data_IF_616802016259
#
_entry.id   IF_616802016259
#
_cell.length_a   1.000
_cell.length_b   1.000
_cell.length_c   1.000
_cell.angle_alpha   90.00
_cell.angle_beta   90.00
_cell.angle_gamma   90.00
#
_symmetry.space_group_name_H-M   'P 1'
#
loop_
_entity.id
_entity.type
_entity.pdbx_description
1 polymer ?
#
# COMPACT_ATOMS: atom_id res chain seq x y z
N UNK A 1 -0.04 -19.32 -34.95
CA UNK A 1 -0.25 -18.05 -34.08
C UNK A 1 0.05 -18.17 -32.84
N UNK A 2 0.89 -16.90 -32.22
CA UNK A 2 1.00 -16.40 -30.94
C UNK A 2 0.09 -15.56 -30.04
N UNK A 3 -0.40 -15.76 -29.54
CA UNK A 3 -1.06 -15.26 -28.71
C UNK A 3 -0.05 -14.45 -27.57
N UNK A 4 0.04 -13.11 -27.34
CA UNK A 4 1.19 -12.77 -26.81
C UNK A 4 0.76 -12.46 -25.33
N UNK A 5 -0.25 -12.60 -24.92
CA UNK A 5 -0.86 -13.11 -23.32
C UNK A 5 -0.50 -14.79 -22.87
N UNK A 6 -0.27 -14.31 -21.24
CA UNK A 6 0.09 -15.68 -20.65
C UNK A 6 -0.95 -16.76 -20.84
N UNK A 7 -0.88 -17.97 -20.79
CA UNK A 7 -1.53 -18.99 -21.39
C UNK A 7 -2.51 -19.58 -20.24
N UNK A 8 -2.23 -19.03 -18.70
CA UNK A 8 -3.00 -19.18 -17.48
C UNK A 8 -3.85 -17.87 -17.54
N UNK A 9 -3.68 -16.81 -17.89
CA UNK A 9 -5.15 -15.50 -18.02
C UNK A 9 -5.64 -16.17 -19.13
N UNK A 10 -5.24 -16.61 -20.15
CA UNK A 10 -6.57 -17.07 -20.98
C UNK A 10 -7.02 -18.18 -20.48
N UNK A 11 -6.98 -18.83 -19.99
CA UNK A 11 -7.33 -20.40 -19.45
C UNK A 11 -8.40 -19.64 -18.14
N UNK A 12 -8.06 -18.92 -17.50
CA UNK A 12 -9.31 -18.40 -16.33
C UNK A 12 -10.12 -17.23 -16.90
N UNK A 13 -10.05 -16.85 -18.35
CA UNK A 13 -10.66 -15.72 -19.04
C UNK A 13 -11.80 -17.13 -19.80
N UNK A 14 -11.36 -18.19 -20.16
CA UNK A 14 -12.13 -19.21 -20.58
C UNK A 14 -12.95 -20.15 -19.82
N UNK A 15 -12.22 -20.22 -18.83
CA UNK A 15 -13.43 -20.49 -17.59
C UNK A 15 -14.32 -19.67 -16.87
N UNK A 16 -13.93 -18.57 -16.62
CA UNK A 16 -14.50 -17.13 -17.03
C UNK A 16 -16.31 -17.01 -17.90
N UNK A 17 -15.85 -17.62 -18.93
CA UNK A 17 -16.82 -17.54 -19.84
C UNK A 17 -17.59 -18.56 -19.66
N UNK A 18 -17.46 -19.89 -19.02
CA UNK A 18 -18.37 -20.76 -19.17
C UNK A 18 -18.83 -21.53 -17.89
N UNK A 19 -17.94 -20.54 -16.64
CA UNK A 19 -18.62 -20.46 -15.27
C UNK A 19 -19.31 -18.97 -14.55
N UNK A 20 -18.96 -17.97 -15.34
CA UNK A 20 -19.21 -16.69 -14.66
C UNK A 20 -18.91 -16.17 -13.88
N UNK A 21 -17.89 -16.71 -13.27
CA UNK A 21 -17.06 -16.72 -11.76
C UNK A 21 -15.90 -17.16 -11.67
N UNK A 22 -15.12 -15.90 -11.38
CA UNK A 22 -13.63 -15.33 -10.98
C UNK A 22 -13.08 -15.84 -9.48
N UNK A 23 -14.03 -16.20 -8.94
CA UNK A 23 -13.44 -16.86 -7.29
C UNK A 23 -12.16 -18.02 -7.23
N UNK A 24 -11.67 -17.91 -6.91
CA UNK A 24 -11.05 -19.04 -5.98
C UNK A 24 -12.00 -20.10 -6.09
N UNK A 25 -11.77 -21.18 -6.60
CA UNK A 25 -12.70 -22.31 -6.36
C UNK A 25 -12.00 -22.83 -4.96
N UNK A 26 -13.17 -22.77 -4.04
CA UNK A 26 -12.83 -23.24 -2.43
C UNK A 26 -12.80 -24.68 -2.54
N UNK A 27 -13.68 -25.52 -3.61
CA UNK A 27 -13.64 -26.77 -4.02
C UNK A 27 -12.02 -27.36 -4.31
N UNK A 28 -11.12 -27.44 -3.30
CA UNK A 28 -10.25 -28.49 -3.51
C UNK A 28 -9.77 -29.86 -4.42
N UNK A 29 -11.30 -30.41 -5.10
CA UNK A 29 -11.39 -30.99 -6.00
C UNK A 29 -11.83 -30.85 -7.35
N UNK A 30 -11.89 -29.17 -7.58
CA UNK A 30 -12.37 -29.49 -8.80
C UNK A 30 -10.91 -28.92 -9.78
N UNK A 31 -10.39 -29.66 -10.93
CA UNK A 31 -9.48 -29.90 -11.82
C UNK A 31 -8.65 -28.58 -12.01
N UNK A 32 -9.00 -27.25 -11.91
CA UNK A 32 -8.96 -25.94 -12.50
C UNK A 32 -8.47 -25.42 -11.36
N UNK A 33 -7.29 -25.27 -11.09
CA UNK A 33 -6.40 -24.05 -10.10
C UNK A 33 -7.28 -22.37 -10.13
N UNK A 34 -7.15 -22.37 -8.84
CA UNK A 34 -7.84 -20.67 -8.69
C UNK A 34 -7.23 -19.66 -9.60
N UNK A 35 -7.62 -18.89 -10.08
CA UNK A 35 -6.91 -17.46 -10.67
C UNK A 35 -6.27 -17.01 -9.42
N UNK A 36 -5.03 -17.12 -10.39
CA UNK A 36 -3.81 -16.38 -9.22
C UNK A 36 -4.07 -14.49 -9.59
N UNK A 37 -3.61 -13.56 -8.65
CA UNK A 37 -3.61 -12.15 -8.66
C UNK A 37 -3.55 -11.86 -10.37
N UNK A 38 -2.08 -12.70 -10.53
CA UNK A 38 -1.45 -12.48 -11.75
C UNK A 38 -2.15 -12.37 -13.17
N UNK A 39 -2.94 -13.68 -13.07
CA UNK A 39 -4.11 -14.40 -13.94
C UNK A 39 -5.18 -12.83 -13.75
N UNK A 40 -5.56 -12.72 -12.82
CA UNK A 40 -6.63 -11.69 -12.93
C UNK A 40 -6.37 -10.05 -13.51
N UNK A 41 -4.98 -10.09 -13.02
CA UNK A 41 -4.39 -8.60 -13.68
C UNK A 41 -4.11 -8.67 -15.12
N UNK A 42 -4.03 -10.09 -15.89
CA UNK A 42 -4.47 -10.14 -17.25
C UNK A 42 -5.69 -10.51 -17.46
N UNK A 43 -6.50 -10.83 -17.07
CA UNK A 43 -8.17 -11.32 -17.58
C UNK A 43 -8.50 -9.77 -17.80
N UNK A 44 -8.22 -8.87 -16.56
CA UNK A 44 -8.76 -7.14 -16.48
C UNK A 44 -7.97 -6.66 -18.26
N UNK A 45 -6.92 -7.05 -18.55
CA UNK A 45 -6.75 -6.76 -19.72
C UNK A 45 -7.53 -7.32 -21.13
N UNK A 46 -7.90 -8.06 -20.99
CA UNK A 46 -8.43 -9.13 -21.80
C UNK A 46 -9.92 -8.46 -21.71
N UNK A 47 -10.71 -8.30 -20.55
CA UNK A 47 -11.69 -7.28 -20.60
C UNK A 47 -12.21 -6.34 -21.14
N UNK A 48 -10.78 -5.54 -21.47
CA UNK A 48 -10.81 -4.25 -21.56
C UNK A 48 -10.89 -4.54 -23.74
N UNK A 49 -9.53 -5.66 -23.74
CA UNK A 49 -10.00 -5.80 -25.36
C UNK A 49 -11.44 -6.32 -25.72
N UNK A 50 -11.68 -7.21 -25.67
CA UNK A 50 -13.35 -7.97 -25.45
C UNK A 50 -13.79 -7.22 -24.99
N UNK A 51 -14.06 -5.87 -24.00
CA UNK A 51 -15.21 -5.00 -24.08
C UNK A 51 -16.67 -5.97 -23.13
N UNK A 52 -15.86 -6.27 -22.26
CA UNK A 52 -16.78 -7.44 -21.53
C UNK A 52 -16.66 -6.65 -19.91
N UNK A 53 -17.69 -5.73 -19.99
CA UNK A 53 -17.63 -4.76 -18.93
C UNK A 53 -18.04 -5.37 -17.05
N UNK A 54 -18.76 -6.68 -17.34
CA UNK A 54 -18.85 -7.23 -16.17
C UNK A 54 -17.87 -7.91 -15.47
N UNK A 55 -17.05 -8.26 -16.59
CA UNK A 55 -15.73 -9.27 -16.45
C UNK A 55 -14.44 -8.12 -15.16
N UNK A 56 -14.78 -6.70 -16.16
CA UNK A 56 -13.81 -5.73 -16.12
C UNK A 56 -14.08 -5.62 -14.49
N UNK A 57 -15.44 -5.40 -14.11
CA UNK A 57 -15.91 -4.80 -12.77
C UNK A 57 -16.09 -5.58 -11.23
N UNK A 58 -15.61 -7.18 -11.90
CA UNK A 58 -14.87 -8.44 -11.11
C UNK A 58 -13.78 -7.85 -11.04
N UNK A 59 -13.11 -8.06 -11.81
CA UNK A 59 -11.22 -7.98 -11.71
C UNK A 59 -10.83 -7.03 -10.81
N UNK A 60 -11.60 -5.73 -11.02
CA UNK A 60 -11.27 -4.43 -10.16
C UNK A 60 -11.71 -4.61 -9.11
N UNK A 61 -12.83 -5.22 -8.58
CA UNK A 61 -13.16 -5.10 -7.23
C UNK A 61 -12.11 -6.60 -6.16
N UNK A 62 -11.77 -7.65 -6.94
CA UNK A 62 -10.68 -8.44 -6.94
C UNK A 62 -9.62 -7.89 -6.30
N UNK A 63 -8.75 -7.11 -7.41
CA UNK A 63 -7.42 -6.44 -7.32
C UNK A 63 -7.49 -5.56 -6.25
N UNK A 64 -8.30 -4.85 -6.13
CA UNK A 64 -8.24 -3.74 -4.95
C UNK A 64 -8.67 -4.13 -3.52
N UNK A 65 -9.19 -5.34 -3.53
CA UNK A 65 -9.22 -6.31 -2.26
C UNK A 65 -8.27 -7.06 -1.91
N UNK A 66 -7.48 -7.86 -2.64
CA UNK A 66 -6.30 -8.56 -2.41
C UNK A 66 -4.89 -7.92 -3.33
N UNK A 67 -4.67 -6.33 -2.90
CA UNK A 67 -3.68 -5.57 -3.32
C UNK A 67 -2.27 -5.94 -2.13
N UNK A 68 -1.16 -6.24 -3.00
CA UNK A 68 0.00 -6.84 -2.02
C UNK A 68 1.26 -6.01 -2.86
N UNK A 69 1.95 -6.19 -2.09
CA UNK A 69 3.22 -5.84 -2.08
C UNK A 69 4.26 -6.14 -3.92
N UNK A 70 3.91 -7.65 -3.51
CA UNK A 70 4.36 -8.67 -4.54
C UNK A 70 3.50 -7.88 -5.86
N UNK A 71 2.44 -7.85 -6.26
CA UNK A 71 1.93 -7.52 -7.53
C UNK A 71 1.38 -6.02 -7.61
N UNK A 72 1.67 -5.50 -6.27
CA UNK A 72 1.37 -3.71 -6.70
C UNK A 72 1.69 -3.30 -8.21
N UNK A 73 3.21 -3.60 -8.56
CA UNK A 73 3.86 -2.60 -9.59
C UNK A 73 2.74 -3.83 -10.77
N UNK A 74 2.60 -5.11 -10.75
CA UNK A 74 2.07 -5.29 -11.90
C UNK A 74 0.49 -5.15 -12.18
N UNK A 75 -0.24 -4.99 -11.37
CA UNK A 75 -1.55 -4.47 -11.12
C UNK A 75 -1.79 -2.59 -11.59
N UNK A 76 -0.68 -2.53 -11.32
CA UNK A 76 -0.69 -1.08 -11.94
C UNK A 76 -0.40 -0.93 -13.32
N UNK A 77 0.48 -1.51 -13.96
CA UNK A 77 0.95 -1.75 -15.43
C UNK A 77 -0.33 -2.06 -16.23
N UNK A 78 -0.90 -3.32 -15.83
CA UNK A 78 -2.20 -3.92 -16.37
C UNK A 78 -3.14 -2.73 -16.19
N UNK A 79 -3.31 -2.10 -15.28
CA UNK A 79 -4.74 -1.16 -15.11
C UNK A 79 -4.08 -0.10 -15.91
N UNK A 80 -2.86 0.64 -16.44
CA UNK A 80 -2.62 1.66 -17.31
C UNK A 80 -2.74 0.67 -19.00
N UNK A 81 -2.37 -0.37 -18.98
CA UNK A 81 -2.88 -0.96 -20.23
C UNK A 81 -4.62 -1.36 -20.37
N UNK A 82 -5.79 -1.83 -19.71
CA UNK A 82 -6.81 -1.75 -19.54
C UNK A 82 -7.49 -0.41 -19.28
N UNK A 83 -6.76 0.71 -19.44
CA UNK A 83 -7.10 2.13 -19.31
C UNK A 83 -8.43 2.39 -18.00
N UNK A 84 -7.72 1.51 -16.62
CA UNK A 84 -8.47 1.85 -16.22
C UNK A 84 -7.51 2.52 -14.84
N UNK A 85 -8.73 3.79 -14.87
CA UNK A 85 -8.14 5.23 -14.46
C UNK A 85 -7.83 5.00 -12.93
N UNK A 86 -9.25 4.71 -12.40
CA UNK A 86 -9.37 4.58 -10.63
C UNK A 86 -8.32 3.41 -9.97
N UNK A 87 -8.15 1.92 -10.62
CA UNK A 87 -7.53 1.13 -10.61
C UNK A 87 -5.93 1.84 -10.40
N UNK A 88 -5.33 2.17 -11.25
CA UNK A 88 -4.55 2.60 -11.90
C UNK A 88 -3.63 3.92 -10.37
N UNK A 89 -4.63 4.82 -10.24
CA UNK A 89 -4.43 5.68 -9.69
C UNK A 89 -4.35 5.21 -7.69
N UNK A 90 -5.35 3.97 -7.76
CA UNK A 90 -5.11 3.62 -6.61
C UNK A 90 -3.75 2.30 -6.10
N UNK A 91 -3.75 1.56 -7.46
CA UNK A 91 -2.17 0.92 -7.02
C UNK A 91 -1.33 2.01 -6.90
N UNK A 92 -1.05 3.04 -7.71
CA UNK A 92 0.49 4.17 -7.39
C UNK A 92 0.25 4.55 -6.14
N UNK A 93 -0.79 4.71 -5.70
CA UNK A 93 -1.12 5.33 -4.20
C UNK A 93 -0.57 4.25 -3.20
N UNK A 94 -0.60 2.94 -3.43
CA UNK A 94 -0.15 1.93 -2.77
C UNK A 94 1.45 1.46 -2.57
N UNK A 95 2.00 1.57 -4.03
CA UNK A 95 2.87 1.62 -4.12
C UNK A 95 4.13 3.06 -3.98
N UNK A 96 3.99 3.71 -3.79
CA UNK A 96 4.02 4.95 -3.03
C UNK A 96 4.39 4.88 -1.87
N UNK A 97 3.53 4.29 -1.14
CA UNK A 97 2.77 4.13 0.55
C UNK A 97 4.16 2.88 0.67
N UNK A 98 4.41 2.39 0.16
CA UNK A 98 5.34 0.84 0.22
C UNK A 98 6.28 1.25 -0.93
N UNK A 99 6.82 2.75 -0.96
CA UNK A 99 8.09 2.19 -2.37
C UNK A 99 9.44 1.59 -1.91
N UNK A 100 9.63 1.82 -1.09
CA UNK A 100 11.29 1.48 -0.43
C UNK A 100 10.99 -0.37 -0.61
N UNK A 101 9.60 -1.23 -0.42
CA UNK A 101 9.63 -2.99 -0.47
C UNK A 101 9.24 -2.67 -2.15
N UNK A 102 8.49 -1.91 -2.44
CA UNK A 102 8.12 -2.21 -3.96
C UNK A 102 8.59 -2.51 -4.67
N UNK A 103 10.04 -1.55 -5.04
CA UNK A 103 11.01 -1.38 -6.22
C UNK A 103 12.11 -2.20 -5.83
N UNK A 104 11.92 -3.21 -4.97
CA UNK A 104 12.86 -4.18 -4.74
C UNK A 104 12.06 -5.40 -5.08
N UNK A 105 10.59 -5.92 -5.36
CA UNK A 105 10.39 -6.89 -5.70
C UNK A 105 10.45 -6.92 -7.54
N UNK A 106 10.36 -8.66 -7.83
CA UNK A 106 10.31 -9.17 -9.24
C UNK A 106 9.24 -8.16 -10.22
N UNK A 107 8.31 -8.11 -9.55
CA UNK A 107 6.91 -7.25 -10.48
C UNK A 107 7.37 -5.82 -10.90
N UNK A 108 8.35 -4.81 -9.88
CA UNK A 108 8.92 -3.82 -10.42
C UNK A 108 9.54 -4.14 -11.29
N UNK A 109 10.69 -4.91 -11.43
CA UNK A 109 11.62 -5.04 -12.27
C UNK A 109 11.30 -5.30 -13.62
N UNK A 110 9.91 -6.32 -13.73
CA UNK A 110 9.79 -6.42 -15.07
C UNK A 110 8.82 -5.15 -15.74
N UNK A 111 8.68 -4.39 -15.08
CA UNK A 111 7.73 -3.01 -15.44
C UNK A 111 8.70 -2.02 -16.57
N UNK A 112 8.03 -1.90 -17.33
CA UNK A 112 8.73 -1.12 -18.92
C UNK A 112 9.09 -0.06 -18.92
N UNK A 113 10.38 0.87 -19.13
CA UNK A 113 10.68 2.21 -18.82
C UNK A 113 9.45 3.13 -18.38
N UNK A 114 8.95 2.95 -19.37
CA UNK A 114 8.11 4.02 -19.14
C UNK A 114 6.74 3.45 -18.62
N UNK A 115 6.69 2.56 -17.85
CA UNK A 115 5.56 2.22 -17.12
C UNK A 115 6.25 2.48 -15.69
N UNK A 116 7.80 2.92 -15.43
CA UNK A 116 8.25 3.05 -14.49
C UNK A 116 8.59 4.70 -14.15
N UNK A 117 8.74 5.07 -15.19
CA UNK A 117 8.49 6.41 -15.59
C UNK A 117 7.06 7.12 -15.30
N UNK A 118 6.13 6.61 -15.37
CA UNK A 118 4.85 7.28 -15.51
C UNK A 118 4.54 6.86 -13.62
N UNK A 119 4.93 5.81 -13.34
CA UNK A 119 4.70 5.42 -11.83
C UNK A 119 5.32 6.47 -10.94
N UNK A 120 6.38 6.82 -11.14
CA UNK A 120 7.04 7.96 -10.56
C UNK A 120 6.20 9.47 -10.84
N UNK A 121 6.15 9.86 -11.87
CA UNK A 121 5.15 10.91 -12.21
C UNK A 121 4.11 11.06 -11.83
N UNK A 122 3.36 10.03 -10.99
CA UNK A 122 1.71 10.13 -10.22
C UNK A 122 2.25 10.70 -8.83
N UNK A 123 3.50 11.10 -8.66
CA UNK A 123 3.52 11.84 -6.92
C UNK A 123 3.54 13.10 -7.70
N UNK A 124 3.00 13.93 -6.40
CA UNK A 124 2.89 15.38 -6.71
C UNK A 124 4.24 15.82 -6.57
N UNK A 125 4.52 17.00 -7.19
CA UNK A 125 5.68 17.92 -7.40
C UNK A 125 6.35 18.26 -5.83
N UNK A 126 5.59 18.02 -5.10
CA UNK A 126 5.95 18.30 -3.43
C UNK A 126 6.21 16.73 -2.97
N UNK A 127 6.12 15.38 -3.88
CA UNK A 127 6.43 14.52 -2.89
C UNK A 127 7.62 14.30 -2.56
N UNK A 128 7.82 13.92 -1.29
CA UNK A 128 9.18 13.67 -0.52
C UNK A 128 9.45 12.15 -0.18
N UNK A 129 10.61 11.49 -0.36
CA UNK A 129 10.81 10.11 -0.28
C UNK A 129 11.27 10.30 1.55
N UNK A 130 10.24 9.66 2.51
CA UNK A 130 10.20 9.44 3.60
C UNK A 130 11.06 8.44 3.85
N UNK A 131 12.12 8.54 4.90
CA UNK A 131 13.09 7.63 5.17
C UNK A 131 12.21 6.67 6.57
N UNK A 132 12.55 5.11 6.76
CA UNK A 132 11.89 4.30 7.38
C UNK A 132 12.02 4.74 9.02
N UNK A 133 12.73 5.47 9.89
CA UNK A 133 12.64 6.65 11.12
C UNK A 133 11.59 7.14 11.23
N UNK A 134 11.91 8.00 10.27
CA UNK A 134 10.12 9.15 9.46
C UNK A 134 9.03 8.30 9.74
N UNK A 135 8.68 7.49 8.99
CA UNK A 135 7.68 6.67 8.48
C UNK A 135 6.95 6.33 9.88
N UNK A 136 7.85 5.66 10.72
CA UNK A 136 6.96 5.08 11.86
C UNK A 136 6.88 5.87 12.57
N UNK A 137 6.99 7.57 12.47
CA UNK A 137 7.03 8.97 13.49
C UNK A 137 5.73 9.41 12.72
N UNK A 138 5.54 9.34 11.51
CA UNK A 138 4.27 9.66 10.53
C UNK A 138 3.47 8.99 11.14
N UNK A 139 3.32 7.48 10.88
CA UNK A 139 2.62 6.42 11.14
C UNK A 139 1.78 6.54 12.60
N UNK A 140 2.87 6.91 13.55
CA UNK A 140 2.44 7.18 15.23
C UNK A 140 1.45 7.79 15.36
N UNK A 141 1.47 9.08 14.36
CA UNK A 141 0.64 10.54 13.94
C UNK A 141 -1.10 10.40 13.78
N UNK A 142 -0.80 9.57 12.59
CA UNK A 142 -1.90 9.30 11.23
C UNK A 142 -3.37 8.21 11.48
N UNK A 143 -2.31 6.81 11.85
CA UNK A 143 -3.06 5.96 12.09
C UNK A 143 -3.88 5.05 13.24
N UNK A 144 -4.23 6.10 14.29
CA UNK A 144 -4.63 5.24 15.45
C UNK A 144 -6.09 5.47 15.30
N UNK A 145 -6.82 5.34 14.09
CA UNK A 145 -8.04 5.04 13.87
C UNK A 145 -8.99 3.86 12.90
N UNK A 146 -8.59 2.74 13.06
CA UNK A 146 -9.57 1.84 12.62
C UNK A 146 -8.51 0.27 12.75
N UNK A 147 -8.90 -0.29 13.72
CA UNK A 147 -8.35 -1.90 14.00
C UNK A 147 -6.84 -1.80 14.62
N UNK A 148 -7.11 -1.68 16.23
CA UNK A 148 -6.66 -2.64 17.00
C UNK A 148 -7.41 -2.61 18.17
N UNK A 149 -8.81 -3.01 18.41
CA UNK A 149 -9.83 -3.21 19.75
C UNK A 149 -8.95 -4.83 19.82
N UNK A 150 -8.04 -5.06 19.99
CA UNK A 150 -7.37 -6.42 21.27
C UNK A 150 -6.14 -5.75 21.37
N UNK A 151 -5.77 -5.63 22.99
CA UNK A 151 -4.82 -6.29 23.62
C UNK A 151 -3.67 -5.82 23.50
N UNK A 152 -3.04 -4.66 23.96
CA UNK A 152 -1.85 -4.10 24.17
C UNK A 152 -1.48 -5.16 26.01
N UNK A 153 -0.53 -5.51 26.01
CA UNK A 153 -0.52 -5.92 27.44
C UNK A 153 0.98 -4.74 28.23
N UNK A 154 0.14 -4.14 29.30
CA UNK A 154 1.36 -4.08 30.31
C UNK A 154 2.55 -4.45 29.99
N UNK A 155 3.28 -3.74 30.32
CA UNK A 155 4.74 -3.77 30.89
C UNK A 155 6.00 -3.41 29.48
N UNK A 156 6.21 -1.86 30.00
CA UNK A 156 7.61 -1.46 29.60
C UNK A 156 8.42 -0.66 30.81
N UNK A 157 8.11 -0.89 31.76
CA UNK A 157 9.10 -1.09 33.21
C UNK A 157 9.78 0.41 32.65
N UNK A 158 10.00 2.21 32.62
CA UNK A 158 10.86 2.53 32.67
C UNK A 158 11.63 2.49 34.19
N UNK A 159 13.11 2.34 34.05
CA UNK A 159 13.82 2.39 35.07
C UNK A 159 14.10 4.08 35.38
N UNK A 160 13.41 4.39 35.73
CA UNK A 160 13.92 5.93 36.26
C UNK A 160 15.41 5.80 36.96
N UNK A 161 16.54 6.13 36.64
CA UNK A 161 17.75 6.32 36.95
C UNK A 161 17.82 7.62 37.92
N UNK A 162 18.13 7.34 39.24
CA UNK A 162 18.06 8.24 40.53
C UNK A 162 19.63 9.12 40.56
N UNK A 163 19.69 10.11 39.89
CA UNK A 163 21.22 11.00 40.04
C UNK A 163 20.03 12.66 40.67
N UNK A 164 20.29 12.96 41.35
CA UNK A 164 20.64 15.00 41.79
C UNK A 164 19.41 14.44 43.38
N UNK A 165 19.63 14.88 44.17
CA UNK A 165 20.74 16.19 44.94
C UNK A 165 20.03 17.08 45.59
N UNK A 166 19.66 17.02 46.50
CA UNK A 166 19.38 18.09 47.98
C UNK A 166 18.57 18.76 47.91
N UNK A 167 16.99 18.69 48.60
CA UNK A 167 16.29 19.90 48.96
C UNK A 167 17.13 21.11 49.69
N UNK A 168 16.69 22.16 49.10
CA UNK A 168 15.73 23.05 49.56
C UNK A 168 16.70 24.00 50.89
N UNK A 169 16.14 25.44 50.93
CA UNK A 169 16.07 26.75 51.20
C UNK A 169 15.47 27.82 50.93
N UNK A 170 14.12 28.23 50.64
CA UNK A 170 13.45 28.97 50.20
C UNK A 170 13.03 30.50 51.58
N UNK A 171 13.91 31.25 51.66
CA UNK A 171 13.44 32.56 52.28
C UNK A 171 13.66 33.78 51.65
N UNK A 172 13.15 34.85 51.35
CA UNK A 172 12.14 35.42 51.10
C UNK A 172 12.31 36.77 50.47
N UNK A 173 11.29 37.00 49.37
CA UNK A 173 11.12 38.58 48.99
C UNK A 173 10.69 39.52 50.00
N UNK A 174 11.52 40.53 49.82
CA UNK A 174 11.55 42.11 50.38
C UNK A 174 11.48 42.71 49.63
N UNK A 175 10.33 43.36 48.40
CA UNK A 175 10.04 44.65 48.18
C UNK A 175 10.90 46.03 48.73
N UNK A 176 11.50 46.91 48.71
CA UNK A 176 10.67 48.25 47.31
C UNK A 176 12.12 49.35 47.24
N UNK A 177 11.69 49.70 46.71
CA UNK A 177 12.08 51.73 46.65
C UNK A 177 13.24 51.93 46.85
N UNK A 178 14.10 52.44 46.45
CA UNK A 178 14.65 54.44 46.55
C UNK A 178 16.72 54.15 45.72
N UNK A 179 15.93 55.45 44.51
CA UNK A 179 16.76 56.53 44.23
C UNK A 179 17.85 56.80 44.91
N UNK A 180 19.18 56.67 44.16
CA UNK A 180 19.73 57.84 44.07
C UNK A 180 21.18 58.15 43.37
N UNK A 181 21.26 58.89 42.14
CA UNK A 181 22.14 59.35 41.36
C UNK A 181 23.82 59.54 42.43
N UNK A 182 25.00 58.94 41.96
CA UNK A 182 25.84 59.86 41.19
C UNK A 182 26.97 59.27 40.59
#
# INVERSE_FOLDING_TARGET
MHIPEPYAAVRAFLYYLYTDSIAPSSITNSASPSPSLEDVAGMLVMSNIYDMPRLHHLCVARLVRELDIQHAALIFDCASVAQETWLKRRAASFCMTHWGRVVRTEGFRRLSRAAMLELCEEVDAEGRVVGGDELEAVGALGGARLSTLSNWPEGRKRRMNSESGLMEEIADEEEEEGMEVN
#
